data_IF_304963871116
#
_entry.id   IF_304963871116
#
_cell.length_a   1.000
_cell.length_b   1.000
_cell.length_c   1.000
_cell.angle_alpha   90.00
_cell.angle_beta   90.00
_cell.angle_gamma   90.00
#
_symmetry.space_group_name_H-M   'P 1'
#
loop_
_entity.id
_entity.type
_entity.pdbx_description
1 polymer ?
#
# COMPACT_ATOMS: atom_id res chain seq x y z
N UNK A 1 6.71 5.53 -0.30
CA UNK A 1 6.61 6.43 -1.36
C UNK A 1 6.16 7.43 -0.96
N UNK A 2 6.04 8.97 -1.81
CA UNK A 2 5.73 9.95 -1.30
C UNK A 2 5.51 11.08 -2.70
N UNK A 3 4.75 11.92 -2.64
CA UNK A 3 4.31 12.47 -3.70
C UNK A 3 3.97 13.84 -3.81
N UNK A 4 4.36 14.74 -4.82
CA UNK A 4 4.25 16.34 -4.97
C UNK A 4 3.86 16.64 -6.28
N UNK A 5 2.54 16.56 -6.90
CA UNK A 5 2.09 16.71 -8.15
C UNK A 5 2.00 15.15 -8.42
N UNK A 6 1.16 15.58 -9.65
CA UNK A 6 1.44 14.60 -11.23
C UNK A 6 2.63 13.80 -11.56
N UNK A 7 3.67 14.95 -11.44
CA UNK A 7 5.16 14.85 -12.20
C UNK A 7 6.14 14.40 -11.39
N UNK A 8 6.05 14.53 -10.14
CA UNK A 8 6.84 13.77 -9.30
C UNK A 8 6.23 13.08 -7.71
N UNK A 9 6.40 11.97 -8.19
CA UNK A 9 5.88 10.68 -7.76
C UNK A 9 7.11 9.66 -7.06
N UNK A 10 7.80 9.54 -6.35
CA UNK A 10 8.63 8.99 -5.40
C UNK A 10 8.51 7.89 -4.94
N UNK A 11 9.12 6.91 -5.64
CA UNK A 11 8.63 5.18 -5.01
C UNK A 11 10.35 4.91 -4.64
N UNK A 12 9.94 4.37 -3.19
CA UNK A 12 11.25 4.19 -2.74
C UNK A 12 11.58 2.83 -2.62
N UNK A 13 12.40 1.99 -3.56
CA UNK A 13 12.98 0.28 -3.08
C UNK A 13 13.17 0.56 -1.40
N UNK A 14 12.84 -0.11 -0.76
CA UNK A 14 13.47 -0.45 0.59
C UNK A 14 13.88 -1.77 0.43
N UNK A 15 14.12 -2.71 0.59
CA UNK A 15 14.42 -4.09 0.01
C UNK A 15 13.60 -4.72 -1.47
N UNK A 16 14.65 -5.00 -2.05
CA UNK A 16 14.48 -5.88 -3.51
C UNK A 16 13.83 -6.98 -2.94
N UNK A 17 13.20 -7.62 -4.01
CA UNK A 17 12.68 -9.25 -4.02
C UNK A 17 14.04 -10.33 -3.51
N UNK A 18 14.95 -10.13 -4.46
CA UNK A 18 16.23 -10.91 -4.59
C UNK A 18 17.45 -10.52 -3.48
N UNK A 19 17.08 -9.76 -2.88
CA UNK A 19 17.58 -9.08 -1.43
C UNK A 19 17.37 -9.76 -0.55
N UNK A 20 18.19 -10.65 0.37
CA UNK A 20 18.10 -10.91 1.67
C UNK A 20 17.78 -9.40 2.64
N UNK A 21 17.02 -10.07 3.52
CA UNK A 21 17.17 -9.31 4.91
C UNK A 21 18.37 -8.88 5.75
N UNK A 22 18.89 -7.68 5.65
CA UNK A 22 20.48 -7.56 5.79
C UNK A 22 20.01 -6.13 7.07
N UNK A 23 21.44 -6.18 7.56
CA UNK A 23 21.35 -4.88 8.34
C UNK A 23 21.55 -3.50 7.11
N UNK A 24 21.83 -3.88 6.04
CA UNK A 24 21.35 -2.77 4.83
C UNK A 24 20.45 -2.25 4.83
N UNK A 25 19.20 -3.33 4.52
CA UNK A 25 17.70 -3.17 4.28
C UNK A 25 17.27 -2.32 5.79
N UNK A 26 17.48 -2.74 6.93
CA UNK A 26 17.40 -2.53 8.25
C UNK A 26 17.66 -0.71 8.10
N UNK A 27 18.74 -0.43 7.71
CA UNK A 27 19.37 0.69 7.68
C UNK A 27 18.27 1.67 6.73
N UNK A 28 18.04 1.27 5.62
CA UNK A 28 17.51 2.13 4.72
C UNK A 28 15.29 1.97 5.61
N UNK A 29 14.83 1.06 6.24
CA UNK A 29 13.96 1.43 6.28
C UNK A 29 14.10 2.09 7.57
N UNK A 30 15.27 2.10 8.32
CA UNK A 30 15.27 3.23 10.03
C UNK A 30 15.54 4.44 9.05
N UNK A 31 16.04 4.36 8.06
CA UNK A 31 16.34 5.77 7.29
C UNK A 31 14.66 6.72 6.73
N UNK A 32 13.44 6.30 6.83
CA UNK A 32 12.42 6.50 6.21
C UNK A 32 12.17 7.70 6.80
N UNK A 33 11.49 8.75 6.01
CA UNK A 33 11.17 9.78 6.66
C UNK A 33 9.39 10.42 6.63
N UNK A 34 8.85 11.04 7.35
CA UNK A 34 7.40 11.35 6.68
C UNK A 34 8.01 12.61 5.25
N UNK A 35 6.94 12.19 3.78
CA UNK A 35 7.00 12.43 2.75
C UNK A 35 5.87 13.85 2.84
N UNK A 36 5.53 14.59 1.52
CA UNK A 36 5.02 14.98 1.25
C UNK A 36 3.55 14.38 0.92
N UNK A 37 3.17 14.22 0.39
CA UNK A 37 1.49 13.48 -0.63
C UNK A 37 1.61 12.15 -0.65
N UNK A 38 -0.03 11.62 -0.71
CA UNK A 38 0.11 10.05 -0.87
C UNK A 38 -0.93 10.41 -2.31
N UNK A 39 -0.24 10.18 -3.54
CA UNK A 39 -0.67 9.70 -4.65
C UNK A 39 -0.65 8.02 -4.75
N UNK A 40 -1.46 7.70 -4.20
CA UNK A 40 -1.82 6.24 -3.78
C UNK A 40 -2.02 5.26 -5.07
N UNK A 41 -2.94 5.92 -5.85
CA UNK A 41 -3.01 5.31 -7.11
C UNK A 41 -1.75 4.69 -8.10
N UNK A 42 -0.32 6.25 -8.24
CA UNK A 42 0.96 5.68 -8.90
C UNK A 42 1.66 4.79 -7.96
N UNK A 43 1.50 4.94 -6.66
CA UNK A 43 2.35 3.89 -6.36
C UNK A 43 1.61 2.05 -6.21
N UNK A 44 0.49 2.13 -6.25
CA UNK A 44 -0.03 0.63 -6.21
C UNK A 44 0.32 0.57 -7.74
N UNK A 45 0.00 1.31 -8.86
CA UNK A 45 0.76 0.91 -10.12
C UNK A 45 2.32 -0.09 -10.01
N UNK A 46 2.82 1.13 -9.57
CA UNK A 46 4.08 1.18 -9.45
C UNK A 46 4.52 -0.24 -8.66
N UNK A 47 3.98 -0.52 -7.31
CA UNK A 47 4.64 -2.03 -6.79
C UNK A 47 3.90 -2.98 -7.55
N UNK A 48 2.56 -2.71 -8.37
CA UNK A 48 1.96 -3.89 -8.69
C UNK A 48 2.81 -4.27 -10.62
N UNK A 49 3.14 -3.54 -10.66
CA UNK A 49 4.49 -3.50 -11.83
C UNK A 49 5.41 -4.40 -11.55
N UNK A 50 6.39 -4.15 -10.41
CA UNK A 50 7.18 -5.05 -9.93
C UNK A 50 6.74 -6.16 -9.16
N UNK A 51 5.05 -6.40 -8.43
CA UNK A 51 5.31 -7.69 -7.92
C UNK A 51 4.36 -8.64 -8.95
N UNK A 52 4.20 -8.11 -10.15
CA UNK A 52 3.72 -8.97 -11.51
C UNK A 52 4.74 -9.39 -11.96
N UNK A 53 6.34 -9.30 -12.02
CA UNK A 53 7.35 -10.15 -12.82
C UNK A 53 7.66 -10.97 -11.84
N UNK A 54 6.85 -11.09 -10.63
CA UNK A 54 8.07 -12.22 -9.66
C UNK A 54 6.96 -13.34 -9.95
N UNK A 55 7.53 -14.60 -9.71
CA UNK A 55 7.62 -15.79 -10.28
C UNK A 55 6.86 -16.85 -8.90
N UNK A 56 5.60 -16.26 -8.02
CA UNK A 56 5.52 -16.63 -7.20
C UNK A 56 3.79 -16.90 -6.94
N UNK A 57 3.00 -17.66 -6.92
CA UNK A 57 1.43 -18.80 -6.86
C UNK A 57 0.83 -17.74 -6.33
N UNK A 58 1.16 -17.27 -4.91
CA UNK A 58 0.30 -15.89 -4.94
C UNK A 58 1.07 -14.55 -4.52
N UNK A 59 0.29 -13.43 -4.87
CA UNK A 59 1.40 -12.06 -4.94
C UNK A 59 0.59 -11.15 -4.13
N UNK A 60 0.79 -11.22 -2.74
CA UNK A 60 -0.37 -10.12 -2.40
C UNK A 60 0.68 -9.13 -2.25
N UNK A 61 -0.49 -7.71 -2.50
CA UNK A 61 0.22 -6.31 -2.62
C UNK A 61 -0.72 -6.06 -1.04
N UNK A 62 0.04 -5.49 -0.15
CA UNK A 62 0.04 -5.03 1.07
C UNK A 62 0.17 -3.53 1.09
N UNK A 63 -0.99 -2.68 1.23
CA UNK A 63 -0.80 -1.41 1.63
C UNK A 63 -1.09 -1.02 2.98
N UNK A 64 0.10 -0.42 3.64
CA UNK A 64 0.52 0.53 4.86
C UNK A 64 0.00 1.96 4.50
N UNK A 65 -1.19 2.24 5.33
CA UNK A 65 -1.64 4.00 5.25
C UNK A 65 -2.25 4.31 6.48
N UNK A 66 -2.01 5.34 6.64
CA UNK A 66 -2.38 6.67 7.46
C UNK A 66 -3.81 7.28 7.01
N UNK A 67 -3.84 7.40 6.12
CA UNK A 67 -4.79 8.41 5.84
C UNK A 67 -5.71 8.21 4.39
N UNK A 68 -6.51 9.03 3.72
CA UNK A 68 -6.67 9.07 2.34
C UNK A 68 -6.19 9.56 1.57
N UNK A 69 -5.67 9.04 0.01
CA UNK A 69 -5.15 9.49 -0.77
C UNK A 69 -5.30 10.89 -0.96
N UNK A 70 -4.14 11.97 -1.29
CA UNK A 70 -4.14 13.15 -1.77
C UNK A 70 -2.68 13.84 -1.89
N UNK A 71 -3.16 14.79 -3.09
CA UNK A 71 -1.56 15.46 -3.67
C UNK A 71 -2.37 17.20 -3.71
N UNK A 72 -1.47 17.81 -3.40
CA UNK A 72 -1.52 19.52 -4.55
C UNK A 72 -1.81 19.62 -5.54
N UNK A 73 -2.05 18.80 -6.77
CA UNK A 73 -2.87 19.00 -7.42
C UNK A 73 -4.10 18.52 -7.78
N UNK A 74 -5.09 18.79 -7.01
CA UNK A 74 -6.52 18.86 -7.07
C UNK A 74 -6.87 17.07 -6.73
N UNK A 75 -5.79 16.23 -6.58
CA UNK A 75 -5.90 14.40 -6.43
C UNK A 75 -6.30 14.61 -4.77
N UNK A 76 -7.63 15.14 -4.26
CA UNK A 76 -8.46 15.00 -3.70
C UNK A 76 -9.84 14.37 -3.28
N UNK A 77 -10.35 14.09 -2.25
CA UNK A 77 -11.39 13.56 -2.10
C UNK A 77 -12.19 12.72 -3.29
N UNK A 78 -13.57 13.03 -4.27
CA UNK A 78 -13.38 11.76 -5.26
C UNK A 78 -12.34 11.51 -5.90
N UNK A 79 -11.77 12.53 -6.73
CA UNK A 79 -10.53 12.22 -7.79
C UNK A 79 -9.74 11.25 -7.19
N UNK A 80 -9.28 11.51 -5.99
CA UNK A 80 -7.98 10.50 -5.47
C UNK A 80 -8.30 8.81 -5.17
N UNK A 81 -9.41 9.10 -4.84
CA UNK A 81 -10.35 7.63 -4.51
C UNK A 81 -10.67 7.11 -5.89
N UNK A 82 -11.01 7.69 -6.90
CA UNK A 82 -11.15 6.78 -7.68
C UNK A 82 -10.34 6.85 -8.53
N UNK A 83 -9.04 7.05 -9.03
CA UNK A 83 -8.00 6.84 -8.87
C UNK A 83 -7.37 5.85 -8.71
N UNK A 84 -7.32 5.68 -7.41
CA UNK A 84 -7.18 4.95 -6.22
C UNK A 84 -7.44 3.34 -6.71
N UNK A 85 -8.89 3.25 -6.47
CA UNK A 85 -10.07 2.25 -7.22
C UNK A 85 -9.41 1.99 -8.13
N UNK A 86 -9.34 2.44 -9.41
CA UNK A 86 -8.92 1.69 -10.73
C UNK A 86 -7.95 1.74 -10.70
N UNK A 87 -6.36 1.56 -9.90
CA UNK A 87 -5.22 1.00 -9.85
C UNK A 87 -5.18 -0.46 -8.81
N UNK A 88 -6.47 -0.83 -8.03
CA UNK A 88 -6.57 -1.30 -7.30
C UNK A 88 -7.33 -2.43 -8.17
N UNK A 89 -8.59 -2.40 -8.92
CA UNK A 89 -8.76 -3.06 -9.98
C UNK A 89 -7.76 -3.57 -10.98
N UNK A 90 -6.97 -3.03 -11.79
CA UNK A 90 -6.00 -2.91 -12.35
C UNK A 90 -5.21 -4.17 -11.95
N UNK A 91 -4.60 -3.85 -10.42
CA UNK A 91 -3.76 -5.13 -9.74
C UNK A 91 -4.31 -6.13 -9.45
N UNK A 92 -5.97 -6.28 -9.46
CA UNK A 92 -6.45 -7.90 -9.40
C UNK A 92 -6.82 -8.22 -10.59
N UNK A 93 -6.76 -7.35 -12.12
CA UNK A 93 -7.16 -8.13 -13.30
C UNK A 93 -5.34 -8.73 -13.10
N UNK A 94 -4.27 -8.40 -13.11
CA UNK A 94 -2.79 -8.99 -12.84
C UNK A 94 -3.04 -10.03 -11.81
N UNK A 95 -3.87 -10.47 -11.17
CA UNK A 95 -3.82 -11.68 -10.34
C UNK A 95 -2.80 -11.39 -9.23
N UNK A 96 -3.20 -10.14 -8.77
CA UNK A 96 -2.59 -9.87 -7.66
C UNK A 96 -3.86 -9.77 -6.07
N UNK A 97 -3.06 -9.81 -5.18
CA UNK A 97 -3.89 -9.71 -4.03
C UNK A 97 -4.26 -8.52 -3.04
N UNK A 98 -4.72 -7.65 -3.80
CA UNK A 98 -4.39 -6.14 -3.05
C UNK A 98 -5.14 -6.22 -1.25
N UNK A 99 -4.38 -6.04 -0.33
CA UNK A 99 -5.22 -5.99 0.65
C UNK A 99 -4.52 -4.67 1.60
N UNK A 100 -5.36 -3.94 2.42
CA UNK A 100 -5.16 -2.48 2.92
C UNK A 100 -4.84 -2.74 4.46
N UNK A 101 -3.94 -2.34 5.05
CA UNK A 101 -3.86 -2.00 6.71
C UNK A 101 -3.94 -0.86 6.99
N UNK A 102 -5.04 -0.40 8.15
CA UNK A 102 -4.58 1.33 8.13
C UNK A 102 -4.61 1.40 9.62
N UNK A 103 -4.28 2.66 10.20
CA UNK A 103 -4.79 3.67 11.16
C UNK A 103 -5.39 4.36 11.22
N UNK A 104 -6.02 5.12 10.18
CA UNK A 104 -6.97 6.21 9.95
C UNK A 104 -8.67 5.76 10.51
N UNK A 105 -8.93 6.34 11.20
CA UNK A 105 -10.30 5.77 12.13
C UNK A 105 -11.40 6.54 11.05
N UNK A 106 -10.83 7.28 9.97
CA UNK A 106 -12.05 7.56 9.02
C UNK A 106 -12.29 6.41 7.92
N UNK A 107 -11.56 5.59 8.09
CA UNK A 107 -11.42 4.70 6.82
C UNK A 107 -12.47 3.99 6.18
N UNK A 108 -13.63 3.48 7.27
CA UNK A 108 -15.09 3.28 7.19
C UNK A 108 -15.86 4.14 5.86
N UNK A 109 -15.13 4.97 5.83
CA UNK A 109 -15.97 6.08 4.84
C UNK A 109 -15.25 6.02 3.37
N UNK A 110 -14.23 5.20 3.29
CA UNK A 110 -13.61 5.29 1.89
C UNK A 110 -13.42 4.14 1.68
N UNK A 111 -12.64 3.20 2.82
CA UNK A 111 -12.30 2.00 2.41
C UNK A 111 -13.14 0.72 1.69
N UNK A 112 -13.91 0.29 1.98
CA UNK A 112 -15.04 -0.37 1.61
C UNK A 112 -15.50 -0.22 -0.09
N UNK A 113 -15.25 1.13 -0.20
CA UNK A 113 -15.37 1.51 -1.68
C UNK A 113 -14.07 1.19 -2.59
N UNK A 114 -13.13 1.26 -2.14
CA UNK A 114 -11.58 1.37 -2.44
C UNK A 114 -11.21 -0.23 -2.68
N UNK A 115 -11.73 -1.36 -1.27
CA UNK A 115 -10.78 -2.45 -1.21
C UNK A 115 -11.71 -3.43 -1.55
N UNK A 116 -13.34 -3.48 -0.97
CA UNK A 116 -14.69 -3.99 -0.94
C UNK A 116 -14.10 -4.86 0.29
N UNK A 117 -15.06 -5.80 0.53
CA UNK A 117 -15.50 -6.12 2.07
C UNK A 117 -14.33 -7.41 2.02
N UNK A 118 -14.08 -7.40 3.72
CA UNK A 118 -12.86 -8.13 3.96
C UNK A 118 -11.17 -8.29 3.34
N UNK A 119 -11.00 -7.42 2.64
CA UNK A 119 -9.63 -6.91 2.12
C UNK A 119 -9.07 -5.89 2.43
N UNK A 120 -9.37 -5.28 3.94
CA UNK A 120 -8.51 -4.16 4.79
C UNK A 120 -9.00 -4.58 6.20
N UNK A 121 -8.48 -3.80 7.20
CA UNK A 121 -8.09 -3.69 8.48
C UNK A 121 -7.86 -2.36 9.11
N UNK A 122 -8.93 -2.53 10.07
CA UNK A 122 -8.30 -0.63 10.74
C UNK A 122 -7.37 -1.50 12.16
N UNK A 123 -6.63 -1.13 12.36
CA UNK A 123 -5.79 -1.42 13.31
C UNK A 123 -6.06 0.15 14.72
N UNK A 124 -6.76 0.24 15.26
CA UNK A 124 -6.76 1.03 16.20
C UNK A 124 -6.02 1.55 16.78
N UNK A 125 -5.30 1.24 17.18
CA UNK A 125 -3.95 1.36 17.96
C UNK A 125 -2.46 1.36 17.18
N UNK A 126 -1.84 2.13 16.51
CA UNK A 126 -0.61 1.36 15.81
C UNK A 126 0.66 0.96 16.73
N UNK A 127 0.34 1.21 18.25
CA UNK A 127 1.36 0.15 18.75
C UNK A 127 1.41 -1.23 18.64
N UNK A 128 0.15 -2.21 18.14
CA UNK A 128 -0.59 -3.56 17.76
C UNK A 128 0.11 -4.04 16.55
N UNK A 129 0.51 -3.07 15.30
CA UNK A 129 1.10 -3.19 14.41
C UNK A 129 1.62 -3.93 14.25
N UNK A 130 2.82 -4.50 14.95
CA UNK A 130 4.05 -5.42 15.11
C UNK A 130 3.85 -7.07 15.43
N UNK A 131 2.45 -6.95 16.56
CA UNK A 131 1.95 -8.04 16.88
C UNK A 131 0.88 -8.44 15.43
N UNK A 132 0.38 -7.39 14.98
CA UNK A 132 -0.90 -7.98 13.96
C UNK A 132 -0.58 -8.31 12.60
N UNK A 133 0.04 -7.67 12.13
CA UNK A 133 0.73 -7.27 10.60
C UNK A 133 1.50 -9.34 10.40
N UNK A 134 2.16 -9.64 11.24
CA UNK A 134 2.71 -11.30 11.22
C UNK A 134 1.38 -12.21 10.93
N UNK A 135 0.76 -12.15 12.16
CA UNK A 135 -0.87 -13.40 12.04
C UNK A 135 -1.52 -12.48 10.87
N UNK A 136 -1.49 -11.93 10.43
CA UNK A 136 -2.19 -11.29 8.82
C UNK A 136 -1.88 -11.70 7.97
N UNK A 137 -0.83 -11.80 8.01
CA UNK A 137 0.13 -11.82 6.84
C UNK A 137 0.26 -13.82 6.48
N UNK A 138 0.13 -14.28 8.02
CA UNK A 138 0.12 -15.92 7.98
C UNK A 138 -1.54 -16.17 7.48
N UNK A 139 -2.42 -15.28 7.97
CA UNK A 139 -3.64 -15.53 7.42
C UNK A 139 -3.82 -15.43 6.07
N UNK A 140 -3.30 -14.92 5.18
CA UNK A 140 -3.64 -14.28 3.92
C UNK A 140 -2.71 -15.13 2.92
N UNK A 141 -1.97 -15.85 3.39
CA UNK A 141 -0.88 -17.26 2.54
C UNK A 141 -1.12 -18.35 2.64
N UNK A 142 -2.06 -18.71 3.62
CA UNK A 142 -2.56 -20.00 3.84
C UNK A 142 -3.89 -20.79 3.01
N UNK A 143 -3.59 -20.03 1.93
CA UNK A 143 -4.65 -21.23 0.94
C UNK A 143 -4.06 -21.76 0.18
#
# INVERSE_FOLDING_TARGET
FSSRRREHVRFHILKDFSETYSAAVRGRIQAIRPGYYTRMGAAIRQASALLGRQSAGQRLLLLLTDGKPNDLDVYEGRYGIEDTRMALLEARRQGLLPFCVTVDREAGSYLPHLFGPDTYIVVRDPAELPRQLPLLYARLTRQ
#
